data_IF_591047938318
#
_entry.id   IF_591047938318
#
_cell.length_a   1.000
_cell.length_b   1.000
_cell.length_c   1.000
_cell.angle_alpha   90.00
_cell.angle_beta   90.00
_cell.angle_gamma   90.00
#
_symmetry.space_group_name_H-M   'P 1'
#
loop_
_entity.id
_entity.type
_entity.pdbx_description
1 polymer ?
#
# COMPACT_ATOMS: atom_id res chain seq x y z
N UNK A 1 44.57 36.52 60.47
CA UNK A 1 43.93 37.35 59.30
C UNK A 1 44.39 36.69 57.94
N UNK A 2 43.74 35.94 57.18
CA UNK A 2 42.01 35.90 56.74
C UNK A 2 41.82 34.45 56.38
N UNK A 3 40.31 34.36 57.12
CA UNK A 3 39.66 33.27 57.10
C UNK A 3 39.28 32.89 55.45
N UNK A 4 39.67 31.53 54.87
CA UNK A 4 39.08 30.82 53.85
C UNK A 4 37.82 30.44 53.43
N UNK A 5 37.04 31.44 52.74
CA UNK A 5 35.61 31.38 51.79
C UNK A 5 35.14 30.79 50.68
N UNK A 6 35.09 29.42 50.71
CA UNK A 6 34.40 28.90 49.81
C UNK A 6 33.25 28.68 49.58
N UNK A 7 32.96 29.11 48.16
CA UNK A 7 31.73 30.06 47.74
C UNK A 7 31.17 28.39 47.16
N UNK A 8 30.25 27.55 47.68
CA UNK A 8 29.60 26.72 46.42
C UNK A 8 28.78 27.64 45.03
N UNK A 9 28.73 27.23 44.35
CA UNK A 9 27.92 27.55 43.39
C UNK A 9 26.86 26.52 43.18
N UNK A 10 25.51 26.87 43.58
CA UNK A 10 24.06 26.22 43.34
C UNK A 10 23.83 26.48 41.81
N UNK A 11 24.66 25.47 40.74
CA UNK A 11 23.80 25.70 39.59
C UNK A 11 22.44 24.76 39.65
N UNK A 12 21.51 25.21 39.18
CA UNK A 12 20.02 24.80 39.22
C UNK A 12 19.66 24.38 37.86
N UNK A 13 20.23 23.48 37.51
CA UNK A 13 19.90 22.81 35.84
C UNK A 13 18.50 22.68 36.08
N UNK A 14 17.39 23.14 35.46
CA UNK A 14 16.21 23.00 34.86
C UNK A 14 16.32 22.28 33.81
N UNK A 15 16.13 20.92 34.29
CA UNK A 15 15.59 19.70 33.04
C UNK A 15 14.08 19.82 32.51
N UNK A 16 14.36 20.37 31.10
CA UNK A 16 13.33 20.29 30.46
C UNK A 16 12.91 19.10 30.50
N UNK A 17 12.06 18.16 30.89
CA UNK A 17 11.44 16.56 30.70
C UNK A 17 10.61 16.89 29.13
N UNK A 18 11.38 16.60 28.15
CA UNK A 18 10.40 15.88 27.14
C UNK A 18 9.67 15.42 27.28
N UNK A 19 8.40 15.53 27.48
CA UNK A 19 7.20 14.24 27.28
C UNK A 19 7.16 13.67 26.30
N UNK A 20 8.68 12.31 26.60
CA UNK A 20 7.96 11.22 25.57
C UNK A 20 6.60 10.71 25.22
N UNK A 21 6.02 10.88 24.52
CA UNK A 21 4.58 9.92 24.30
C UNK A 21 5.07 8.76 24.12
N UNK A 22 5.06 7.81 24.50
CA UNK A 22 4.94 6.62 24.10
C UNK A 22 3.69 6.26 23.01
N UNK A 23 4.37 6.58 21.86
CA UNK A 23 3.06 6.33 21.18
C UNK A 23 3.75 4.94 20.76
N UNK A 24 1.31 3.96 20.75
CA UNK A 24 1.78 2.43 20.52
C UNK A 24 1.31 2.31 19.48
N UNK A 25 1.92 2.18 18.02
CA UNK A 25 1.33 2.29 16.98
C UNK A 25 0.47 0.02 16.74
N UNK A 26 -0.74 0.37 17.07
CA UNK A 26 -1.33 -0.92 16.23
C UNK A 26 -2.67 -1.02 15.72
N UNK A 27 -2.95 -1.67 14.41
CA UNK A 27 -4.16 -2.00 14.23
C UNK A 27 -5.28 -2.22 14.63
N UNK A 28 -6.32 -1.42 14.60
CA UNK A 28 -7.73 -1.85 15.77
C UNK A 28 -8.86 -1.88 14.39
N UNK A 29 -8.08 -1.88 13.63
CA UNK A 29 -9.26 -2.93 12.21
C UNK A 29 -8.38 -2.71 11.29
N UNK A 30 -8.52 -4.34 10.38
CA UNK A 30 -7.84 -4.71 9.54
C UNK A 30 -6.30 -4.93 9.93
N UNK A 31 -5.31 -4.84 8.91
CA UNK A 31 -5.36 -4.40 8.25
C UNK A 31 -6.14 -5.66 7.20
N UNK A 32 -7.42 -5.31 6.27
CA UNK A 32 -7.75 -6.17 5.53
C UNK A 32 -7.86 -6.21 3.73
N UNK A 33 -8.06 -7.35 3.13
CA UNK A 33 -7.05 -7.08 1.67
C UNK A 33 -8.51 -7.51 0.50
N UNK A 34 -9.12 -6.73 -0.37
CA UNK A 34 -9.96 -7.16 -0.97
C UNK A 34 -9.78 -7.00 -2.80
N UNK A 35 -9.75 -8.00 -3.52
CA UNK A 35 -9.71 -7.57 -4.90
C UNK A 35 -11.26 -7.20 -5.46
N UNK A 36 -11.14 -6.08 -6.07
CA UNK A 36 -11.52 -5.18 -7.08
C UNK A 36 -12.34 -5.88 -8.44
N UNK A 37 -13.06 -6.42 -8.45
CA UNK A 37 -13.63 -7.06 -9.64
C UNK A 37 -13.95 -5.88 -10.76
N UNK A 38 -13.72 -4.83 -11.13
CA UNK A 38 -14.01 -4.03 -11.95
C UNK A 38 -12.74 -3.21 -12.34
N UNK A 39 -11.98 -3.37 -11.35
CA UNK A 39 -10.42 -2.30 -11.90
C UNK A 39 -9.19 -3.79 -11.85
N UNK A 40 -9.30 -4.58 -11.30
CA UNK A 40 -8.58 -5.41 -10.38
C UNK A 40 -7.61 -5.28 -9.47
N UNK A 41 -7.67 -4.20 -8.93
CA UNK A 41 -6.67 -3.35 -7.88
C UNK A 41 -7.06 -4.09 -6.75
N UNK A 42 -5.99 -4.36 -6.03
CA UNK A 42 -5.61 -5.29 -5.01
C UNK A 42 -5.51 -4.30 -3.28
N UNK A 43 -6.64 -3.91 -3.04
CA UNK A 43 -6.94 -2.94 -2.06
C UNK A 43 -6.60 -3.27 -0.69
N UNK A 44 -5.92 -3.04 0.31
CA UNK A 44 -6.15 -3.00 1.83
C UNK A 44 -6.50 -1.25 2.58
N UNK A 45 -7.81 -2.23 3.36
CA UNK A 45 -8.28 -1.22 3.97
C UNK A 45 -7.70 -1.46 5.49
N UNK A 46 -7.63 -0.18 6.49
CA UNK A 46 -7.09 -0.39 7.90
C UNK A 46 -7.63 0.75 9.01
N UNK A 47 -7.74 0.69 9.96
CA UNK A 47 -7.54 1.43 11.19
C UNK A 47 -6.57 1.32 12.22
N UNK A 48 -5.75 2.14 12.21
CA UNK A 48 -4.43 2.15 13.40
C UNK A 48 -4.08 3.02 14.15
N UNK A 49 -4.52 2.99 15.58
CA UNK A 49 -4.12 3.94 16.77
C UNK A 49 -2.83 3.77 17.60
N UNK A 50 -3.44 4.50 18.47
CA UNK A 50 -1.66 4.58 19.54
C UNK A 50 -0.63 5.43 18.55
N UNK A 51 -1.06 6.27 17.67
CA UNK A 51 0.07 7.10 16.78
C UNK A 51 0.03 8.49 17.36
N UNK A 52 0.80 9.15 17.19
CA UNK A 52 1.32 10.55 17.75
C UNK A 52 0.27 11.38 16.66
N UNK A 53 0.79 12.60 16.55
CA UNK A 53 0.52 13.62 15.65
C UNK A 53 1.14 13.56 14.47
N UNK A 54 2.61 13.41 13.97
CA UNK A 54 3.07 13.01 12.85
C UNK A 54 2.44 11.89 11.64
N UNK A 55 2.42 12.74 10.72
CA UNK A 55 2.63 11.97 9.61
C UNK A 55 3.26 10.55 9.70
N UNK A 56 2.35 9.40 8.91
CA UNK A 56 2.65 7.92 8.82
C UNK A 56 2.57 7.48 7.70
N UNK A 57 3.63 6.78 7.01
CA UNK A 57 3.75 6.17 5.42
C UNK A 57 3.53 4.85 5.72
N UNK A 58 2.29 4.42 4.81
CA UNK A 58 1.87 3.13 4.91
C UNK A 58 2.59 2.62 3.18
N UNK A 59 3.50 1.50 3.42
CA UNK A 59 4.04 0.60 2.14
C UNK A 59 2.95 -0.52 2.03
N UNK A 60 2.51 -0.89 0.75
CA UNK A 60 2.05 -2.53 0.15
C UNK A 60 3.38 -2.64 -0.45
N UNK A 61 3.50 -3.82 -0.67
CA UNK A 61 4.16 -4.38 -1.20
C UNK A 61 3.63 -5.98 -1.88
N UNK A 62 3.56 -5.93 -3.22
CA UNK A 62 3.36 -7.54 -3.39
C UNK A 62 4.62 -7.98 -4.34
N UNK A 63 5.64 -9.30 -3.31
CA UNK A 63 6.24 -9.95 -3.66
C UNK A 63 6.59 -10.51 -5.05
N UNK A 64 5.17 -10.87 -6.01
CA UNK A 64 4.73 -11.63 -6.98
C UNK A 64 3.32 -10.41 -7.59
N UNK A 65 3.22 -10.14 -8.71
CA UNK A 65 2.07 -9.73 -9.34
C UNK A 65 2.27 -10.58 -11.04
N UNK A 66 1.08 -11.13 -11.37
CA UNK A 66 0.85 -11.65 -12.66
C UNK A 66 -0.55 -11.09 -13.53
N UNK A 67 -0.58 -10.50 -14.46
CA UNK A 67 -1.90 -10.14 -15.55
C UNK A 67 -1.67 -10.58 -16.35
N UNK A 68 -2.98 -11.16 -17.15
CA UNK A 68 -3.39 -11.58 -17.97
C UNK A 68 -3.94 -10.42 -18.58
N UNK A 69 -3.24 -10.19 -19.57
CA UNK A 69 -4.26 -9.05 -21.21
C UNK A 69 -4.87 -9.76 -22.01
N UNK A 70 -5.82 -9.53 -22.74
CA UNK A 70 -6.08 -10.24 -24.16
C UNK A 70 -6.94 -9.17 -24.95
N UNK A 71 -6.94 -8.80 -26.37
CA UNK A 71 -7.36 -7.94 -26.90
C UNK A 71 -8.66 -8.37 -27.26
N UNK A 72 -9.72 -7.56 -27.55
CA UNK A 72 -11.37 -7.77 -28.24
C UNK A 72 -11.07 -6.56 -28.74
N UNK A 73 -12.33 -6.66 -30.20
CA UNK A 73 -12.99 -5.73 -31.17
C UNK A 73 -13.52 -5.01 -30.36
N UNK A 74 -13.91 -3.98 -30.61
CA UNK A 74 -14.92 -2.68 -30.25
C UNK A 74 -16.40 -3.67 -29.92
N UNK A 75 -16.70 -4.79 -30.53
CA UNK A 75 -17.72 -5.08 -30.30
C UNK A 75 -17.97 -6.48 -29.09
N UNK A 76 -16.74 -6.41 -28.29
CA UNK A 76 -16.47 -7.75 -27.39
C UNK A 76 -15.82 -8.94 -28.49
N UNK A 77 -15.89 -8.68 -29.23
CA UNK A 77 -15.26 -10.50 -29.91
C UNK A 77 -14.20 -10.52 -29.80
N UNK A 78 -13.34 -11.46 -29.81
CA UNK A 78 -12.09 -11.87 -29.60
C UNK A 78 -11.20 -12.61 -30.86
N UNK A 79 -10.19 -11.61 -31.41
CA UNK A 79 -9.68 -11.63 -32.76
C UNK A 79 -8.59 -12.78 -32.05
N UNK A 80 -8.34 -13.79 -33.22
CA UNK A 80 -7.30 -15.10 -33.34
C UNK A 80 -5.71 -14.91 -32.83
N UNK A 81 -5.48 -15.30 -31.50
CA UNK A 81 -4.65 -15.22 -31.11
C UNK A 81 -4.49 -15.96 -29.24
N UNK A 82 -3.48 -16.21 -28.36
CA UNK A 82 -3.37 -16.11 -27.20
C UNK A 82 -3.14 -15.03 -26.69
N UNK A 83 -3.98 -14.92 -25.30
CA UNK A 83 -3.50 -14.16 -24.27
C UNK A 83 -2.21 -13.37 -24.03
N UNK A 84 -1.59 -11.96 -23.49
CA UNK A 84 -0.72 -12.18 -23.23
C UNK A 84 -0.39 -12.01 -21.72
N UNK A 85 0.21 -12.51 -21.19
CA UNK A 85 0.60 -12.58 -19.47
C UNK A 85 2.09 -12.00 -19.42
N UNK A 86 1.89 -10.79 -18.33
CA UNK A 86 2.93 -9.87 -17.84
C UNK A 86 3.08 -10.32 -16.60
N UNK A 87 4.27 -10.39 -15.81
CA UNK A 87 4.82 -10.46 -14.48
C UNK A 87 5.26 -9.70 -13.98
N UNK A 88 5.34 -9.45 -12.90
CA UNK A 88 6.08 -8.07 -12.16
C UNK A 88 6.65 -8.69 -10.83
N UNK A 89 7.33 -8.25 -9.72
CA UNK A 89 8.00 -8.84 -8.85
C UNK A 89 8.65 -7.62 -7.78
N UNK A 90 8.27 -7.57 -6.69
CA UNK A 90 8.24 -6.59 -5.78
C UNK A 90 7.67 -5.09 -5.97
N UNK A 91 6.67 -4.99 -6.48
CA UNK A 91 5.73 -4.12 -6.83
C UNK A 91 5.27 -3.51 -5.36
N UNK A 92 5.39 -2.00 -5.41
CA UNK A 92 4.92 -1.43 -3.73
C UNK A 92 3.96 0.24 -4.34
N UNK A 93 3.29 0.19 -3.48
CA UNK A 93 2.55 1.75 -3.48
C UNK A 93 3.22 2.41 -2.01
N UNK A 94 2.69 3.27 -2.03
CA UNK A 94 2.51 4.07 -0.93
C UNK A 94 1.68 5.06 -0.83
N UNK A 95 0.91 5.44 0.42
CA UNK A 95 0.05 6.47 1.20
C UNK A 95 0.81 6.80 2.42
N UNK A 96 0.91 8.11 2.43
CA UNK A 96 0.90 8.95 3.56
C UNK A 96 -0.31 9.69 4.56
N UNK A 97 -0.53 9.33 5.73
CA UNK A 97 -2.02 9.95 6.44
C UNK A 97 -1.43 10.54 7.67
N UNK A 98 -1.97 11.60 7.63
CA UNK A 98 -1.70 12.20 9.06
C UNK A 98 -2.57 12.49 9.87
N UNK A 99 -2.24 11.59 11.10
CA UNK A 99 -2.96 11.14 12.24
C UNK A 99 -3.94 12.05 13.07
N UNK A 100 -5.49 11.61 13.26
CA UNK A 100 -6.36 12.79 13.66
C UNK A 100 -6.72 12.33 15.10
N UNK A 101 -6.64 12.58 16.32
CA UNK A 101 -6.58 11.99 17.82
C UNK A 101 -6.18 11.23 17.78
N UNK A 102 -4.64 10.97 17.22
CA UNK A 102 -3.97 9.62 17.45
C UNK A 102 -4.28 8.63 16.49
N UNK A 103 -4.95 8.89 15.50
CA UNK A 103 -5.48 7.51 14.79
C UNK A 103 -5.72 8.16 13.18
N UNK A 104 -5.41 6.82 12.44
CA UNK A 104 -5.61 7.06 11.07
C UNK A 104 -7.07 5.86 10.95
N UNK A 105 -7.72 6.54 9.24
CA UNK A 105 -8.13 5.01 8.87
C UNK A 105 -8.14 5.54 7.18
N UNK A 106 -7.62 4.34 6.73
CA UNK A 106 -7.52 4.47 5.54
C UNK A 106 -7.09 3.64 4.55
N UNK A 107 -6.56 3.46 3.33
CA UNK A 107 -6.47 2.44 2.24
C UNK A 107 -5.58 2.79 1.40
N UNK A 108 -4.98 1.49 1.09
CA UNK A 108 -3.91 1.72 -0.13
C UNK A 108 -3.64 0.58 -1.36
N UNK A 109 -3.87 0.77 -1.86
CA UNK A 109 -3.77 -0.20 -3.89
C UNK A 109 -2.79 -0.47 -4.49
N UNK A 110 -2.94 -1.15 -4.74
CA UNK A 110 -1.73 -1.99 -6.07
C UNK A 110 -2.67 -1.87 -7.43
N UNK A 111 -2.05 -1.32 -8.36
CA UNK A 111 -2.98 -1.69 -9.34
C UNK A 111 -2.63 -2.04 -10.42
N UNK A 112 -2.83 -3.12 -11.44
CA UNK A 112 -2.80 -3.88 -12.41
C UNK A 112 -1.58 -3.16 -13.67
N UNK A 113 -0.57 -3.22 -13.39
CA UNK A 113 0.65 -3.03 -15.05
C UNK A 113 0.45 -3.16 -15.26
N UNK A 114 0.43 -3.10 -16.90
CA UNK A 114 0.44 -3.18 -18.49
C UNK A 114 1.56 -3.59 -18.64
N UNK A 115 2.60 -3.14 -18.49
CA UNK A 115 4.25 -3.40 -19.46
C UNK A 115 4.20 -3.23 -20.60
N UNK A 116 4.40 -4.25 -21.01
CA UNK A 116 4.60 -3.87 -22.62
C UNK A 116 3.20 -4.80 -23.09
N UNK A 117 1.89 -5.32 -22.50
CA UNK A 117 0.70 -5.82 -22.78
C UNK A 117 0.26 -4.55 -23.85
N UNK A 118 -0.23 -4.61 -25.01
CA UNK A 118 -0.50 -3.97 -26.03
C UNK A 118 -1.54 -4.59 -27.34
N UNK A 119 -2.38 -4.25 -28.20
CA UNK A 119 -2.68 -4.86 -29.43
C UNK A 119 -2.40 -4.39 -30.49
N UNK A 120 -2.20 -4.98 -31.64
CA UNK A 120 -1.94 -4.98 -32.96
C UNK A 120 -2.98 -3.74 -33.83
N UNK A 121 -2.67 -3.00 -33.89
CA UNK A 121 -3.63 -1.78 -34.29
C UNK A 121 -5.13 -1.81 -34.36
N UNK A 122 -5.34 -1.50 -35.56
CA UNK A 122 -7.26 -2.67 -36.50
C UNK A 122 -8.09 -1.84 -35.15
N UNK A 123 -8.16 -1.14 -34.19
CA UNK A 123 -9.40 -0.59 -33.46
C UNK A 123 -9.66 -2.02 -32.48
N UNK A 124 -8.76 -2.06 -31.82
CA UNK A 124 -8.87 -3.64 -30.60
C UNK A 124 -8.40 -2.50 -29.50
N UNK A 125 -9.46 -3.19 -28.51
CA UNK A 125 -9.32 -3.20 -27.01
C UNK A 125 -8.31 -3.88 -26.36
N UNK A 126 -7.60 -3.75 -25.34
CA UNK A 126 -6.92 -4.39 -24.80
C UNK A 126 -7.48 -4.39 -23.30
N UNK A 127 -8.04 -5.47 -22.71
CA UNK A 127 -8.83 -5.80 -21.66
C UNK A 127 -8.12 -7.05 -20.68
N UNK A 128 -8.17 -6.91 -19.46
CA UNK A 128 -7.61 -7.43 -18.25
C UNK A 128 -8.54 -8.59 -18.17
N UNK A 129 -8.05 -9.82 -18.38
CA UNK A 129 -8.76 -10.96 -18.29
C UNK A 129 -8.47 -11.81 -17.00
N UNK A 130 -7.58 -11.31 -16.45
CA UNK A 130 -6.85 -12.04 -15.21
C UNK A 130 -5.90 -11.73 -14.19
N UNK A 131 -6.02 -11.42 -13.21
CA UNK A 131 -4.97 -10.63 -12.26
C UNK A 131 -5.16 -11.72 -11.00
N UNK A 132 -3.87 -11.81 -10.54
CA UNK A 132 -2.92 -12.56 -8.96
C UNK A 132 -2.15 -11.28 -8.40
N UNK A 133 -1.83 -11.59 -7.23
CA UNK A 133 -1.20 -10.86 -5.82
C UNK A 133 -0.94 -11.87 -5.13
N UNK A 134 0.43 -12.01 -4.89
CA UNK A 134 1.02 -12.80 -3.92
C UNK A 134 2.29 -12.73 -3.02
N UNK A 135 2.15 -13.16 -2.00
CA UNK A 135 3.16 -12.47 -0.61
C UNK A 135 3.00 -11.14 -0.76
N UNK A 136 1.87 -10.30 -0.20
CA UNK A 136 1.48 -9.40 -0.16
C UNK A 136 1.31 -9.07 1.39
N UNK A 137 2.20 -7.43 1.60
CA UNK A 137 2.63 -7.39 2.73
C UNK A 137 2.41 -5.20 3.24
N UNK A 138 1.75 -5.67 4.46
CA UNK A 138 1.58 -3.82 4.15
C UNK A 138 2.80 -3.89 5.63
N UNK A 139 3.18 -2.43 5.59
CA UNK A 139 4.49 -1.69 6.54
C UNK A 139 3.87 -0.64 6.84
N UNK A 140 3.98 -0.32 8.30
CA UNK A 140 3.46 1.24 8.42
C UNK A 140 4.79 1.81 8.89
N UNK A 141 6.08 1.91 8.74
CA UNK A 141 7.24 3.02 8.74
C UNK A 141 7.31 2.86 9.61
N UNK A 142 6.60 1.99 11.38
CA UNK A 142 6.93 2.68 12.46
C UNK A 142 7.13 0.90 13.19
N UNK A 143 7.51 0.24 12.27
CA UNK A 143 8.20 -1.43 12.46
C UNK A 143 6.94 -2.46 12.46
N UNK A 144 5.70 -1.77 11.97
CA UNK A 144 4.68 -3.26 12.51
C UNK A 144 4.68 -3.53 10.66
N UNK A 145 4.68 -4.77 10.61
CA UNK A 145 4.53 -5.81 8.67
C UNK A 145 3.53 -6.56 8.95
N UNK A 146 1.98 -6.68 8.45
CA UNK A 146 1.46 -7.49 8.49
C UNK A 146 1.48 -7.99 6.86
N UNK A 147 1.25 -9.47 7.06
CA UNK A 147 1.24 -10.43 5.57
C UNK A 147 -0.05 -10.67 5.57
N UNK A 148 -0.60 -10.07 4.29
CA UNK A 148 -1.95 -10.16 3.43
C UNK A 148 -2.13 -11.38 2.71
N UNK A 149 -3.62 -11.68 2.70
CA UNK A 149 -3.54 -12.98 1.75
C UNK A 149 -3.57 -12.98 0.47
N UNK A 150 -2.86 -13.95 -0.04
CA UNK A 150 -3.08 -14.30 -1.70
C UNK A 150 -4.43 -14.01 -2.55
N UNK A 151 -4.69 -13.05 -3.29
CA UNK A 151 -5.77 -12.75 -4.32
C UNK A 151 -5.43 -12.71 -5.32
N UNK A 152 -6.75 -13.66 -6.20
CA UNK A 152 -6.60 -13.72 -7.93
C UNK A 152 -8.20 -13.56 -8.71
N UNK A 153 -8.33 -12.83 -9.23
CA UNK A 153 -9.63 -12.74 -9.98
C UNK A 153 -9.44 -12.85 -11.48
N UNK A 154 -9.90 -14.07 -11.73
CA UNK A 154 -10.71 -14.39 -13.33
C UNK A 154 -12.04 -13.41 -14.26
N UNK A 155 -11.33 -12.38 -15.12
CA UNK A 155 -12.10 -11.72 -15.42
C UNK A 155 -12.80 -11.90 -17.24
N UNK A 156 -12.20 -13.06 -16.88
CA UNK A 156 -12.14 -13.71 -18.77
C UNK A 156 -13.96 -13.75 -19.08
N UNK A 157 -14.85 -14.02 -18.48
CA UNK A 157 -15.89 -13.72 -18.68
C UNK A 157 -16.92 -12.33 -18.73
N UNK A 158 -16.18 -11.12 -17.96
CA UNK A 158 -16.40 -9.82 -17.90
C UNK A 158 -15.28 -9.43 -17.95
N UNK A 159 -14.65 -9.08 -19.19
CA UNK A 159 -13.34 -8.21 -19.54
C UNK A 159 -13.30 -7.03 -19.11
N UNK A 160 -12.13 -6.75 -18.01
CA UNK A 160 -11.84 -5.21 -17.52
C UNK A 160 -11.49 -4.43 -18.50
N UNK A 161 -11.44 -3.48 -19.85
CA UNK A 161 -11.47 -3.17 -20.79
C UNK A 161 -10.96 -1.30 -20.22
N UNK A 162 -11.65 -0.78 -19.48
CA UNK A 162 -10.66 0.41 -18.59
C UNK A 162 -9.91 0.02 -17.71
N UNK A 163 -8.30 0.17 -17.63
CA UNK A 163 -8.01 -0.02 -16.56
C UNK A 163 -7.31 1.37 -16.76
N UNK A 164 -6.80 2.78 -15.85
CA UNK A 164 -6.75 3.41 -15.91
C UNK A 164 -5.24 3.69 -14.68
#
# INVERSE_FOLDING_TARGET
MLLKRNIPVLAAALGFAVAAVADSPHFVKGPTATLDTTTGDYTVAFKEAGLGSSPVTYTLLAGTEQFTFRCFTKSHNTPQGAPNSVSFSNTSTQTTLTPRNGQVTGSVSLVPQLGGASCQGGGLELCLVAASYAHVTINDGLGNTVDLPDLSGDFSGNPICKFN
#
